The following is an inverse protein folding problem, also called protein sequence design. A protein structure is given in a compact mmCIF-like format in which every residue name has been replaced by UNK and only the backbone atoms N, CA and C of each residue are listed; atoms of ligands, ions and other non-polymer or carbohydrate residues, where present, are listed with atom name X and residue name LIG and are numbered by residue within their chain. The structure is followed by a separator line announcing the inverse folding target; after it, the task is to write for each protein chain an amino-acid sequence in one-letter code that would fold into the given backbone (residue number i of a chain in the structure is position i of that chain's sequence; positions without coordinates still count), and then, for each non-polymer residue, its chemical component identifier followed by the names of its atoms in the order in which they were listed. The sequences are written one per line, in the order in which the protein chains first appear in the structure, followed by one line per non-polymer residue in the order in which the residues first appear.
data_IF_052583579109
#
_entry.id   IF_052583579109
#
_cell.length_a   1.000
_cell.length_b   1.000
_cell.length_c   1.000
_cell.angle_alpha   90.00
_cell.angle_beta   90.00
_cell.angle_gamma   90.00
#
_symmetry.space_group_name_H-M   'P 1'
#
loop_
_entity.id
_entity.type
_entity.pdbx_description
1 polymer ?
#
# COMPACT_ATOMS: atom_id res chain seq x y z
N UNK A 1 47.78 -27.61 -54.36
CA UNK A 1 46.34 -27.00 -54.46
C UNK A 1 45.70 -27.20 -52.93
N UNK A 2 45.49 -25.92 -52.55
CA UNK A 2 45.21 -25.00 -51.41
C UNK A 2 43.39 -25.57 -51.74
N UNK A 3 43.13 -26.72 -50.45
CA UNK A 3 41.56 -26.86 -50.33
C UNK A 3 41.33 -25.32 -49.17
N UNK A 4 40.11 -24.91 -50.03
CA UNK A 4 39.24 -23.55 -49.07
C UNK A 4 38.44 -24.50 -48.52
N UNK A 5 38.96 -24.41 -46.98
CA UNK A 5 37.63 -25.27 -46.05
C UNK A 5 36.66 -23.87 -45.91
N UNK A 6 35.75 -24.16 -46.14
CA UNK A 6 34.25 -23.20 -46.21
C UNK A 6 33.74 -23.55 -44.74
N UNK A 7 34.09 -23.21 -43.62
CA UNK A 7 32.96 -23.17 -42.39
C UNK A 7 31.95 -22.69 -42.68
N UNK A 8 30.43 -22.92 -42.76
CA UNK A 8 29.40 -22.56 -42.39
C UNK A 8 28.78 -22.42 -41.07
N UNK A 9 28.78 -21.07 -40.53
CA UNK A 9 28.23 -21.02 -39.62
C UNK A 9 26.73 -20.71 -39.43
N UNK A 10 26.03 -21.82 -38.74
CA UNK A 10 24.54 -21.88 -38.45
C UNK A 10 24.21 -20.89 -37.30
N UNK A 11 23.09 -19.97 -37.11
CA UNK A 11 22.76 -19.59 -35.72
C UNK A 11 21.27 -19.81 -35.70
N UNK A 12 20.48 -20.01 -34.34
CA UNK A 12 19.05 -20.32 -34.03
C UNK A 12 19.07 -19.25 -32.90
N UNK A 13 18.17 -18.58 -32.99
CA UNK A 13 17.63 -17.82 -31.90
C UNK A 13 16.71 -18.15 -31.14
N UNK A 14 17.46 -18.32 -30.20
CA UNK A 14 16.65 -19.43 -28.98
C UNK A 14 16.38 -18.39 -27.76
N UNK A 15 16.23 -17.23 -28.08
CA UNK A 15 15.59 -16.34 -26.95
C UNK A 15 15.81 -14.67 -27.12
N UNK A 16 15.32 -13.44 -26.90
CA UNK A 16 15.23 -12.46 -26.35
C UNK A 16 15.75 -11.70 -24.98
N UNK A 17 16.94 -11.28 -25.18
CA UNK A 17 17.37 -10.33 -23.65
C UNK A 17 17.00 -9.57 -24.24
N UNK A 18 16.60 -7.89 -23.37
CA UNK A 18 16.08 -7.11 -23.41
C UNK A 18 17.59 -5.99 -23.02
N UNK A 19 17.96 -4.95 -23.69
CA UNK A 19 18.92 -3.97 -22.86
C UNK A 19 18.29 -3.54 -21.49
N UNK A 20 19.35 -3.30 -20.84
CA UNK A 20 18.69 -3.41 -19.25
C UNK A 20 17.55 -1.85 -19.01
N UNK A 21 18.10 -0.92 -20.09
CA UNK A 21 17.22 0.42 -20.37
C UNK A 21 15.81 -0.44 -20.84
N UNK A 22 15.44 -1.14 -21.27
CA UNK A 22 14.04 -1.68 -21.68
C UNK A 22 13.25 -2.38 -20.70
N UNK A 23 13.80 -3.27 -20.20
CA UNK A 23 13.10 -4.55 -19.09
C UNK A 23 11.92 -3.77 -18.42
N UNK A 24 11.31 -2.13 -18.27
CA UNK A 24 10.67 -1.48 -17.62
C UNK A 24 10.19 -2.41 -16.34
N UNK A 25 10.84 -2.56 -16.03
CA UNK A 25 10.29 -2.90 -14.23
C UNK A 25 9.78 -2.45 -13.68
N UNK A 26 9.78 -1.30 -13.43
CA UNK A 26 8.77 -0.51 -12.92
C UNK A 26 7.42 0.06 -13.33
N UNK A 27 6.80 -0.98 -14.47
CA UNK A 27 5.64 -0.92 -14.94
C UNK A 27 5.02 -2.36 -13.45
N UNK A 28 5.27 -2.92 -13.73
CA UNK A 28 4.67 -3.97 -12.62
C UNK A 28 5.18 -3.82 -10.86
N UNK A 29 6.29 -2.68 -10.75
CA UNK A 29 6.25 -2.22 -9.63
C UNK A 29 5.04 -1.19 -9.12
N UNK A 30 4.37 -0.28 -10.10
CA UNK A 30 3.42 0.54 -9.50
C UNK A 30 2.45 -0.56 -9.08
N UNK A 31 2.14 -1.86 -9.10
CA UNK A 31 1.36 -2.38 -8.37
C UNK A 31 1.39 -2.28 -6.71
N UNK A 32 2.85 -2.50 -6.47
CA UNK A 32 3.39 -2.16 -5.32
C UNK A 32 2.92 -0.45 -4.49
N UNK A 33 2.90 0.03 -5.57
CA UNK A 33 2.58 1.36 -4.87
C UNK A 33 1.22 1.17 -5.06
N UNK A 34 0.32 0.72 -5.65
CA UNK A 34 -0.95 0.64 -5.25
C UNK A 34 -1.79 0.25 -4.33
N UNK A 35 -0.77 -1.00 -3.79
CA UNK A 35 -0.64 -1.81 -2.34
C UNK A 35 -0.54 -0.84 -1.29
N UNK A 36 0.65 -0.18 -1.33
CA UNK A 36 1.01 0.69 -0.17
C UNK A 36 0.13 1.50 -0.05
N UNK A 37 -0.55 2.48 -1.08
CA UNK A 37 -1.52 3.21 -1.01
C UNK A 37 -3.14 2.49 -0.57
N UNK A 38 -3.62 1.54 -0.62
CA UNK A 38 -4.73 1.20 0.05
C UNK A 38 -4.05 1.01 1.35
N UNK A 39 -3.30 0.37 1.59
CA UNK A 39 -2.76 0.01 3.69
C UNK A 39 -3.19 1.43 3.71
N UNK A 40 -1.94 2.25 3.10
CA UNK A 40 -2.01 3.61 4.25
C UNK A 40 -3.71 4.30 4.46
N UNK A 41 -4.72 4.36 3.31
CA UNK A 41 -5.88 4.56 2.98
C UNK A 41 -6.72 3.37 4.80
N UNK A 42 -6.24 2.20 4.17
CA UNK A 42 -6.95 1.67 5.50
C UNK A 42 -6.45 1.84 7.37
N UNK A 43 -5.47 2.25 7.15
CA UNK A 43 -4.38 2.73 8.35
C UNK A 43 -5.65 4.39 9.00
N UNK A 44 -5.57 5.26 7.83
CA UNK A 44 -6.03 6.08 7.58
C UNK A 44 -7.73 6.29 8.16
N UNK A 45 -8.60 5.01 7.65
CA UNK A 45 -10.08 4.52 8.27
C UNK A 45 -9.71 3.96 9.82
N UNK A 46 -8.91 3.50 10.09
CA UNK A 46 -8.72 2.98 11.29
C UNK A 46 -8.10 4.47 12.24
N UNK A 47 -7.64 5.05 11.96
CA UNK A 47 -7.51 6.21 13.24
C UNK A 47 -8.69 7.42 12.90
N UNK A 48 -9.39 7.13 11.97
CA UNK A 48 -10.66 8.48 11.73
C UNK A 48 -11.70 7.70 13.10
N UNK A 49 -12.13 6.78 12.55
CA UNK A 49 -13.18 6.68 13.24
C UNK A 49 -13.04 6.00 15.25
N UNK A 50 -12.22 6.16 15.69
CA UNK A 50 -11.37 6.12 16.97
C UNK A 50 -11.95 7.34 17.79
N UNK A 51 -12.14 7.07 19.26
CA UNK A 51 -12.18 8.29 19.97
C UNK A 51 -13.57 9.02 19.42
N UNK A 52 -14.63 8.95 18.97
CA UNK A 52 -15.43 9.18 18.89
C UNK A 52 -16.52 9.16 19.68
N UNK A 53 -17.18 10.00 20.81
CA UNK A 53 -18.10 9.69 21.98
C UNK A 53 -19.33 10.34 21.06
N UNK A 54 -19.65 10.94 19.98
CA UNK A 54 -20.56 11.28 19.27
C UNK A 54 -21.15 10.33 18.22
N UNK A 55 -22.41 10.51 18.32
CA UNK A 55 -23.41 9.92 16.61
C UNK A 55 -22.99 9.65 16.01
N UNK A 56 -22.45 10.67 15.30
CA UNK A 56 -22.42 11.33 13.92
C UNK A 56 -21.43 12.37 13.49
N UNK A 57 -20.87 12.38 13.04
CA UNK A 57 -19.87 13.62 11.85
C UNK A 57 -19.16 13.07 10.43
N UNK A 58 -18.28 14.10 10.21
CA UNK A 58 -17.53 14.37 9.31
C UNK A 58 -15.95 14.29 9.82
N UNK A 59 -15.13 14.04 8.70
CA UNK A 59 -13.83 14.04 8.94
C UNK A 59 -12.87 13.91 7.62
N UNK A 60 -11.94 15.56 7.58
CA UNK A 60 -10.66 15.94 6.68
C UNK A 60 -9.55 14.99 7.18
N UNK A 61 -8.92 14.54 6.34
CA UNK A 61 -7.23 14.35 7.12
C UNK A 61 -6.43 14.53 5.17
N UNK A 62 -5.58 14.94 5.40
CA UNK A 62 -4.24 15.13 4.72
C UNK A 62 -3.61 13.56 4.50
N UNK A 63 -2.91 12.62 3.79
CA UNK A 63 -2.32 11.63 3.57
C UNK A 63 -1.05 11.91 3.20
N UNK A 64 0.27 11.29 3.42
CA UNK A 64 1.02 11.01 2.63
C UNK A 64 1.84 9.45 2.90
N UNK A 65 2.02 8.69 1.59
CA UNK A 65 2.87 7.35 1.58
C UNK A 65 3.97 7.92 0.97
N UNK A 66 5.14 6.64 1.58
CA UNK A 66 6.55 6.53 0.95
C UNK A 66 6.66 5.28 0.88
N UNK A 67 6.80 4.50 -0.03
CA UNK A 67 7.54 3.18 0.08
C UNK A 67 8.46 3.03 -0.92
N UNK A 68 10.47 2.65 -0.28
CA UNK A 68 11.09 2.08 -0.57
C UNK A 68 12.16 0.86 -0.77
N UNK A 69 12.15 0.48 -1.70
CA UNK A 69 12.89 -0.73 -2.08
C UNK A 69 14.32 -0.51 -2.26
N UNK A 70 15.28 -0.96 -1.71
CA UNK A 70 16.53 -0.89 -1.73
C UNK A 70 16.84 -2.14 -3.48
N UNK A 71 18.09 -1.36 -3.89
CA UNK A 71 18.23 -2.65 -4.88
C UNK A 71 19.27 -3.56 -4.27
N UNK A 72 19.54 -4.73 -5.07
CA UNK A 72 20.28 -5.58 -4.98
C UNK A 72 21.02 -5.74 -6.20
N UNK A 73 21.79 -6.71 -6.64
CA UNK A 73 22.53 -6.71 -7.47
C UNK A 73 22.01 -7.45 -8.91
N UNK A 74 20.73 -7.94 -8.89
CA UNK A 74 19.92 -8.23 -9.52
C UNK A 74 18.93 -7.78 -9.97
N UNK A 75 18.36 -6.57 -8.81
CA UNK A 75 17.10 -5.77 -8.78
C UNK A 75 17.43 -4.76 -8.87
N UNK A 76 16.66 -3.78 -9.14
CA UNK A 76 16.63 -1.73 -9.33
C UNK A 76 16.19 -1.69 -7.90
N UNK A 77 16.64 -0.52 -7.63
CA UNK A 77 15.74 0.41 -6.19
C UNK A 77 14.34 0.55 -6.85
N UNK A 78 13.40 0.85 -6.30
CA UNK A 78 12.27 1.58 -6.34
C UNK A 78 11.54 2.32 -5.06
N UNK A 79 10.87 3.49 -5.61
CA UNK A 79 10.25 4.88 -4.73
C UNK A 79 8.85 4.67 -5.35
N UNK A 80 7.75 4.38 -4.33
CA UNK A 80 6.71 4.97 -4.68
C UNK A 80 6.60 5.90 -3.70
N UNK A 81 5.69 7.45 -4.33
CA UNK A 81 5.64 8.64 -3.21
C UNK A 81 4.14 8.73 -3.20
N UNK A 82 3.28 8.69 -2.24
CA UNK A 82 1.88 9.48 -2.82
C UNK A 82 1.22 10.75 -1.70
N UNK A 83 0.54 11.57 -2.09
CA UNK A 83 -0.05 12.33 -1.12
C UNK A 83 -1.30 13.10 -1.56
N UNK A 84 -2.01 13.19 -0.62
CA UNK A 84 -3.32 13.69 -1.33
C UNK A 84 -3.69 13.99 0.20
N UNK A 85 -5.42 13.69 0.07
CA UNK A 85 -6.25 14.22 0.99
C UNK A 85 -7.60 12.87 1.02
N UNK A 86 -8.17 13.35 2.33
CA UNK A 86 -9.63 12.18 2.74
C UNK A 86 -10.61 13.17 3.28
N UNK A 87 -11.83 12.69 3.09
CA UNK A 87 -12.85 13.03 3.66
C UNK A 87 -13.66 11.72 3.67
N UNK A 88 -14.14 12.18 4.69
CA UNK A 88 -15.43 10.68 5.67
C UNK A 88 -16.30 11.76 6.39
N UNK A 89 -17.27 10.42 6.26
CA UNK A 89 -18.25 10.60 7.23
C UNK A 89 -18.39 9.16 7.99
N UNK A 90 -18.95 9.19 9.20
CA UNK A 90 -19.35 8.08 10.23
C UNK A 90 -20.59 8.29 11.03
N UNK A 91 -20.86 7.49 11.09
CA UNK A 91 -22.09 7.52 12.33
C UNK A 91 -21.83 6.35 13.65
N UNK A 92 -22.01 6.38 14.97
CA UNK A 92 -22.02 5.72 15.92
C UNK A 92 -23.90 5.37 16.16
N UNK A 93 -23.85 3.98 16.47
CA UNK A 93 -25.25 3.84 16.41
C UNK A 93 -25.18 3.71 18.41
N UNK A 94 -26.74 3.95 18.92
CA UNK A 94 -26.73 3.51 20.64
C UNK A 94 -26.15 2.01 20.99
N UNK A 95 -26.43 1.19 19.78
CA UNK A 95 -25.59 0.00 20.63
C UNK A 95 -24.31 -0.63 19.87
N UNK A 96 -23.60 0.97 19.75
CA UNK A 96 -22.29 1.09 19.47
C UNK A 96 -21.35 0.18 18.68
N UNK A 97 -22.17 0.06 17.03
CA UNK A 97 -21.96 -0.62 15.88
C UNK A 97 -21.29 1.28 14.92
N UNK A 98 -20.21 1.29 14.36
CA UNK A 98 -19.70 2.79 13.96
C UNK A 98 -19.68 1.90 12.09
N UNK A 99 -19.94 2.65 11.42
CA UNK A 99 -20.29 2.61 10.44
C UNK A 99 -19.25 3.97 9.45
N UNK A 100 -18.49 4.12 8.87
CA UNK A 100 -17.82 4.98 8.45
C UNK A 100 -17.69 4.88 6.52
N UNK A 101 -17.83 5.83 6.06
CA UNK A 101 -17.41 6.02 4.57
C UNK A 101 -16.48 7.16 4.05
N UNK A 102 -16.18 6.85 3.01
CA UNK A 102 -14.93 7.97 2.75
C UNK A 102 -13.90 7.64 0.93
N UNK A 103 -14.09 9.67 1.04
CA UNK A 103 -13.25 9.38 -0.46
C UNK A 103 -11.32 9.76 -0.39
N UNK A 104 -10.91 9.56 -0.88
CA UNK A 104 -9.72 9.71 -1.13
C UNK A 104 -9.17 10.03 -2.53
N UNK A 105 -8.06 11.13 -2.61
CA UNK A 105 -7.68 11.50 -3.96
C UNK A 105 -6.42 11.36 -3.81
N UNK A 106 -5.17 10.82 -4.00
CA UNK A 106 -3.74 10.80 -3.78
C UNK A 106 -2.97 11.06 -5.27
N UNK A 107 -2.01 11.78 -5.39
CA UNK A 107 -1.35 11.93 -6.21
C UNK A 107 0.61 11.39 -6.19
N UNK A 108 0.58 10.09 -6.61
CA UNK A 108 1.61 9.18 -6.84
C UNK A 108 2.60 9.99 -8.16
N UNK A 109 3.95 9.22 -7.19
CA UNK A 109 5.00 9.35 -8.27
C UNK A 109 5.92 8.06 -8.26
N UNK A 110 6.10 7.57 -8.93
CA UNK A 110 7.50 6.35 -9.20
C UNK A 110 8.76 6.69 -9.69
N UNK A 111 9.58 5.71 -9.26
CA UNK A 111 10.58 6.06 -9.92
C UNK A 111 12.00 4.58 -9.89
N UNK A 112 12.36 4.47 -10.56
CA UNK A 112 13.58 2.61 -10.54
C UNK A 112 14.85 3.42 -10.44
N UNK A 113 14.92 4.61 -10.27
CA UNK A 113 16.53 5.24 -10.50
C UNK A 113 17.01 4.97 -11.89
N UNK A 114 16.29 4.98 -12.87
CA UNK A 114 17.45 4.46 -14.35
C UNK A 114 16.20 5.37 -15.32
N UNK A 115 15.76 5.25 -16.15
CA UNK A 115 15.39 6.18 -17.38
C UNK A 115 13.79 5.73 -17.21
N UNK A 116 13.28 5.66 -16.65
CA UNK A 116 11.48 5.63 -16.38
C UNK A 116 11.18 6.05 -15.24
N UNK A 117 9.69 6.99 -15.80
CA UNK A 117 9.41 7.82 -14.31
C UNK A 117 7.98 7.69 -14.74
N UNK A 118 7.30 7.53 -13.33
CA UNK A 118 5.72 7.32 -13.53
C UNK A 118 5.31 8.34 -12.55
N UNK A 119 4.02 9.16 -12.74
CA UNK A 119 3.00 9.76 -12.22
C UNK A 119 1.70 9.10 -12.38
N UNK A 120 1.41 9.04 -11.11
CA UNK A 120 0.09 8.72 -10.62
C UNK A 120 -1.40 9.37 -10.70
N UNK A 121 -2.65 9.81 -10.54
CA UNK A 121 -3.29 9.99 -9.73
C UNK A 121 -4.33 8.88 -9.06
N UNK A 122 -4.79 8.70 -8.17
CA UNK A 122 -5.44 7.78 -7.58
C UNK A 122 -6.85 8.27 -6.73
N UNK A 123 -7.78 7.61 -7.23
CA UNK A 123 -9.41 8.10 -6.79
C UNK A 123 -9.32 6.59 -5.63
N UNK A 124 -10.25 6.98 -4.79
CA UNK A 124 -10.26 5.47 -3.88
C UNK A 124 -11.60 5.91 -2.80
N UNK A 125 -12.16 4.80 -2.75
CA UNK A 125 -13.47 4.54 -2.30
C UNK A 125 -13.36 3.79 -1.05
N UNK A 126 -13.81 4.26 0.14
CA UNK A 126 -13.56 2.95 1.16
C UNK A 126 -14.72 3.28 2.17
N UNK A 127 -14.97 1.61 2.98
CA UNK A 127 -15.65 1.54 4.06
C UNK A 127 -15.87 1.16 5.12
N UNK A 128 -15.93 1.41 6.32
CA UNK A 128 -15.56 0.66 7.43
C UNK A 128 -16.88 0.74 8.48
N UNK A 129 -16.57 -0.46 9.19
CA UNK A 129 -17.60 -1.01 9.92
C UNK A 129 -16.70 -1.70 11.40
N UNK A 130 -17.37 -1.05 12.57
CA UNK A 130 -17.09 -1.65 13.76
C UNK A 130 -18.19 -2.32 14.62
N UNK A 131 -18.01 -2.98 15.43
CA UNK A 131 -18.89 -3.18 16.24
C UNK A 131 -18.04 -4.46 17.79
N UNK A 132 -18.62 -3.49 18.61
CA UNK A 132 -18.53 -4.40 20.31
C UNK A 132 -19.22 -5.02 20.55
N UNK A 133 -18.61 -6.33 20.68
CA UNK A 133 -19.30 -7.65 21.22
C UNK A 133 -19.10 -8.08 22.94
N UNK A 134 -19.83 -8.49 23.34
CA UNK A 134 -19.85 -8.78 24.98
C UNK A 134 -20.27 -10.36 24.81
N UNK A 135 -19.64 -10.93 23.90
CA UNK A 135 -19.61 -12.42 24.01
C UNK A 135 -19.37 -13.19 24.96
N UNK A 136 -20.35 -14.16 25.28
CA UNK A 136 -20.44 -14.75 26.95
C UNK A 136 -19.11 -15.69 26.65
N UNK A 137 -18.90 -16.33 25.70
CA UNK A 137 -17.73 -17.69 26.02
C UNK A 137 -16.77 -16.54 25.63
N UNK A 138 -16.28 -15.55 24.78
CA UNK A 138 -15.00 -14.62 24.79
C UNK A 138 -14.74 -14.12 26.29
N UNK A 139 -15.88 -13.85 26.96
CA UNK A 139 -15.67 -13.17 28.47
C UNK A 139 -15.11 -14.40 29.68
N UNK A 140 -15.86 -15.38 29.50
CA UNK A 140 -15.39 -16.37 30.05
C UNK A 140 -14.13 -16.95 30.29
N UNK A 141 -13.28 -17.13 29.03
CA UNK A 141 -11.97 -17.22 28.09
C UNK A 141 -10.94 -16.40 28.60
N UNK A 142 -11.31 -15.08 29.03
CA UNK A 142 -10.64 -13.98 29.54
C UNK A 142 -10.53 -14.19 30.95
N UNK A 143 -11.64 -13.83 31.23
CA UNK A 143 -11.71 -14.30 32.91
C UNK A 143 -10.83 -15.41 33.99
N UNK A 144 -11.02 -16.53 32.65
CA UNK A 144 -10.44 -17.94 33.47
C UNK A 144 -8.89 -17.78 32.94
N UNK A 145 -8.21 -17.22 31.89
CA UNK A 145 -6.89 -16.94 31.72
C UNK A 145 -5.92 -15.63 31.90
N UNK A 146 -7.07 -14.77 32.48
CA UNK A 146 -6.25 -13.52 32.65
C UNK A 146 -6.42 -12.98 33.85
N UNK A 147 -8.19 -13.08 34.12
CA UNK A 147 -8.70 -12.41 35.33
C UNK A 147 -9.27 -11.35 34.95
N UNK A 148 -9.41 -10.98 33.60
CA UNK A 148 -10.15 -10.03 33.14
C UNK A 148 -11.03 -9.98 32.62
N UNK A 149 -11.83 -9.04 32.28
CA UNK A 149 -12.87 -8.98 31.39
C UNK A 149 -13.05 -7.73 30.38
N UNK A 150 -13.27 -8.20 29.23
CA UNK A 150 -12.52 -7.21 28.16
C UNK A 150 -13.92 -7.71 26.61
N UNK A 151 -14.44 -6.86 26.24
CA UNK A 151 -15.21 -6.82 25.05
C UNK A 151 -14.38 -7.33 23.74
N UNK A 152 -15.03 -8.11 22.59
CA UNK A 152 -13.90 -8.23 21.51
C UNK A 152 -14.66 -7.58 20.60
N UNK A 153 -13.80 -6.31 19.97
CA UNK A 153 -14.00 -5.29 18.88
C UNK A 153 -13.85 -5.96 17.57
N UNK A 154 -14.42 -5.98 17.01
CA UNK A 154 -14.27 -6.38 15.48
C UNK A 154 -14.55 -5.53 14.71
N UNK A 155 -13.84 -5.65 13.49
CA UNK A 155 -13.74 -4.31 12.56
C UNK A 155 -13.65 -4.96 10.96
N UNK A 156 -14.67 -4.56 10.03
CA UNK A 156 -14.53 -5.17 8.71
C UNK A 156 -14.39 -3.60 7.80
N UNK A 157 -13.17 -3.43 6.79
CA UNK A 157 -13.19 -2.79 5.87
C UNK A 157 -13.26 -3.15 4.75
N UNK A 158 -13.54 -1.95 3.44
CA UNK A 158 -13.15 -2.54 1.99
C UNK A 158 -13.08 -1.26 1.66
N UNK A 159 -12.15 -1.48 1.03
CA UNK A 159 -11.75 -0.15 -0.18
C UNK A 159 -11.28 -0.31 -1.25
N UNK A 160 -11.67 0.42 -2.34
CA UNK A 160 -11.64 0.37 -3.88
C UNK A 160 -10.59 1.73 -4.24
N UNK A 161 -9.57 1.23 -4.68
CA UNK A 161 -8.55 2.48 -5.70
C UNK A 161 -8.55 1.92 -7.01
N UNK A 162 -8.36 3.03 -8.04
CA UNK A 162 -8.30 3.62 -8.96
C UNK A 162 -7.33 4.42 -9.50
N UNK A 163 -6.04 3.71 -10.06
CA UNK A 163 -4.58 4.83 -10.13
C UNK A 163 -4.32 4.97 -11.83
N UNK A 164 -5.00 6.06 -12.18
CA UNK A 164 -4.64 6.67 -13.80
C UNK A 164 -2.82 6.78 -13.99
N UNK A 165 -2.04 5.82 -14.46
CA UNK A 165 -0.62 5.86 -14.57
C UNK A 165 -0.17 6.55 -15.48
N UNK A 166 0.72 7.36 -15.82
CA UNK A 166 1.62 8.43 -16.93
C UNK A 166 3.27 8.06 -16.88
N UNK A 167 3.49 7.18 -17.21
CA UNK A 167 4.88 7.04 -17.53
C UNK A 167 5.81 7.36 -18.54
N UNK A 168 7.02 8.10 -18.24
CA UNK A 168 7.82 8.83 -19.48
C UNK A 168 9.27 8.09 -19.03
N UNK A 169 9.48 7.28 -20.05
CA UNK A 169 10.85 6.78 -20.35
C UNK A 169 11.90 7.65 -21.40
N UNK A 170 13.17 7.81 -20.99
CA UNK A 170 14.03 8.67 -21.69
C UNK A 170 14.98 7.47 -21.66
N UNK A 171 15.08 7.19 -22.78
CA UNK A 171 16.21 6.14 -23.50
C UNK A 171 17.61 7.22 -23.30
N UNK A 172 18.59 6.36 -22.51
CA UNK A 172 20.09 6.78 -23.47
C UNK A 172 20.90 5.81 -24.27
N UNK A 173 20.87 6.07 -25.51
CA UNK A 173 21.77 4.85 -26.35
C UNK A 173 23.05 5.36 -25.89
N UNK A 174 24.16 4.43 -25.42
CA UNK A 174 25.46 4.35 -25.58
C UNK A 174 26.40 4.78 -26.71
N UNK A 175 25.44 3.90 -28.16
CA UNK A 175 25.74 4.73 -29.22
C UNK A 175 25.41 5.73 -30.36
N UNK A 176 24.59 6.46 -29.61
CA UNK A 176 24.05 7.84 -30.40
C UNK A 176 25.04 8.98 -30.22
N UNK A 177 25.59 9.43 -31.30
CA UNK A 177 26.16 11.24 -31.36
C UNK A 177 25.84 11.96 -30.40
N UNK A 178 26.43 12.50 -29.67
CA UNK A 178 26.07 13.57 -28.86
C UNK A 178 25.16 14.29 -28.93
N UNK A 179 24.66 14.62 -30.35
CA UNK A 179 23.69 15.47 -30.67
C UNK A 179 22.45 15.01 -31.36
N UNK A 180 22.35 13.80 -31.01
CA UNK A 180 20.70 12.73 -31.51
C UNK A 180 19.92 13.30 -30.00
N UNK A 181 18.71 14.14 -29.94
CA UNK A 181 17.39 14.01 -29.15
C UNK A 181 16.91 13.11 -29.27
N UNK A 182 17.27 12.22 -28.13
CA UNK A 182 16.25 10.94 -27.90
C UNK A 182 14.70 11.24 -27.31
N UNK A 183 13.71 10.89 -28.52
CA UNK A 183 12.71 10.93 -28.81
C UNK A 183 12.49 10.50 -26.61
N UNK A 184 11.37 11.26 -26.26
CA UNK A 184 10.81 10.64 -25.35
C UNK A 184 9.66 9.41 -25.05
N UNK A 185 9.35 8.55 -24.79
CA UNK A 185 8.75 7.73 -24.99
C UNK A 185 7.31 7.59 -23.67
N UNK A 186 6.36 7.88 -24.00
CA UNK A 186 5.17 7.76 -22.80
C UNK A 186 4.55 6.20 -23.08
N UNK A 187 3.90 6.14 -21.72
CA UNK A 187 2.87 4.84 -21.78
C UNK A 187 1.77 5.32 -20.32
N UNK A 188 0.87 5.11 -20.72
CA UNK A 188 -0.67 5.13 -19.54
C UNK A 188 -1.39 4.01 -19.45
N UNK A 189 -1.97 3.92 -18.54
CA UNK A 189 -2.46 2.27 -17.95
C UNK A 189 -3.39 2.79 -16.86
N UNK A 190 -4.23 2.15 -16.51
CA UNK A 190 -4.68 1.93 -15.10
C UNK A 190 -4.46 0.89 -14.53
N UNK A 191 -4.41 1.05 -13.13
CA UNK A 191 -4.21 0.07 -11.86
C UNK A 191 -5.64 0.23 -11.12
N UNK A 192 -5.93 -0.92 -10.88
CA UNK A 192 -7.36 -1.38 -10.10
C UNK A 192 -6.64 -2.44 -9.04
N UNK A 193 -7.67 -1.58 -7.48
CA UNK A 193 -7.10 -2.06 -6.48
C UNK A 193 -8.11 -2.29 -5.58
N UNK A 194 -8.48 -3.77 -4.70
CA UNK A 194 -9.54 -4.07 -3.46
C UNK A 194 -8.13 -4.39 -2.77
N UNK A 195 -8.85 -3.71 -1.47
CA UNK A 195 -8.04 -4.20 -0.12
C UNK A 195 -9.76 -4.34 0.78
N UNK A 196 -9.46 -5.59 1.52
CA UNK A 196 -10.67 -6.14 2.74
C UNK A 196 -9.55 -6.36 3.88
N UNK A 197 -10.18 -5.78 4.79
CA UNK A 197 -9.81 -6.40 6.27
C UNK A 197 -10.61 -6.85 6.81
N UNK A 198 -10.11 -7.80 7.64
CA UNK A 198 -11.04 -7.95 9.03
C UNK A 198 -10.43 -8.06 10.34
N UNK A 199 -10.42 -7.25 11.28
CA UNK A 199 -9.82 -7.10 12.76
C UNK A 199 -11.10 -8.06 13.53
N UNK A 200 -9.76 -8.03 14.84
CA UNK A 200 -10.77 -8.69 16.02
C UNK A 200 -9.57 -7.93 17.07
N UNK A 201 -10.29 -6.93 17.71
CA UNK A 201 -8.94 -6.86 19.25
C UNK A 201 -9.49 -7.04 20.39
N UNK A 202 -9.24 -6.78 21.76
CA UNK A 202 -9.39 -7.19 22.72
C UNK A 202 -8.67 -5.65 23.63
N UNK A 203 -9.73 -4.68 24.20
CA UNK A 203 -8.98 -3.72 25.08
C UNK A 203 -9.39 -3.99 26.39
N UNK A 204 -7.90 -4.12 26.94
CA UNK A 204 -7.92 -4.62 28.32
C UNK A 204 -7.28 -3.33 29.26
N UNK A 205 -7.89 -2.78 30.13
CA UNK A 205 -7.12 -2.19 31.24
C UNK A 205 -6.41 -2.68 31.89
N UNK A 206 -5.17 -1.27 32.30
CA UNK A 206 -4.35 -1.37 32.94
C UNK A 206 -3.87 -0.43 34.31
N UNK A 207 -4.97 -0.21 34.91
CA UNK A 207 -4.81 0.75 36.06
C UNK A 207 -3.87 0.69 36.66
N UNK A 208 -2.62 -0.28 36.42
CA UNK A 208 -1.55 0.11 37.67
C UNK A 208 -0.43 0.43 36.63
N UNK A 209 -0.44 0.59 35.66
CA UNK A 209 0.38 0.77 34.59
C UNK A 209 0.83 2.12 34.53
N UNK A 210 2.43 2.60 34.52
CA UNK A 210 2.67 4.16 34.84
C UNK A 210 2.76 4.23 33.07
N UNK A 211 2.92 3.48 32.79
CA UNK A 211 3.03 3.44 30.67
C UNK A 211 1.77 4.30 29.70
N UNK A 212 1.22 3.21 30.10
CA UNK A 212 -0.50 3.03 29.66
C UNK A 212 -1.60 2.97 30.06
N UNK A 213 -2.83 2.97 30.07
CA UNK A 213 -4.18 2.77 30.69
C UNK A 213 -4.38 1.59 30.05
N UNK A 214 -4.58 1.28 28.81
CA UNK A 214 -4.92 0.24 27.99
C UNK A 214 -3.83 -0.35 27.11
N UNK A 215 -3.60 -1.97 27.21
CA UNK A 215 -3.21 -2.71 26.38
C UNK A 215 -4.47 -3.43 25.29
N UNK A 216 -4.19 -3.36 24.25
CA UNK A 216 -5.44 -4.10 23.14
C UNK A 216 -4.45 -5.42 22.30
N UNK A 217 -4.51 -6.57 22.26
CA UNK A 217 -3.77 -7.58 21.49
C UNK A 217 -5.01 -7.58 20.21
N UNK A 218 -4.76 -7.72 19.29
CA UNK A 218 -5.30 -8.15 18.09
C UNK A 218 -4.84 -8.63 17.37
N UNK A 219 -5.75 -9.44 16.36
CA UNK A 219 -5.36 -10.24 14.80
C UNK A 219 -6.09 -9.04 13.71
N UNK A 220 -6.05 -9.31 12.84
CA UNK A 220 -6.05 -9.18 11.49
C UNK A 220 -6.09 -9.64 10.08
N UNK A 221 -6.90 -9.97 9.48
CA UNK A 221 -6.57 -10.38 7.74
C UNK A 221 -7.19 -9.37 7.07
N UNK A 222 -6.22 -9.41 6.07
CA UNK A 222 -5.83 -8.28 4.84
C UNK A 222 -5.68 -8.34 3.72
N UNK A 223 -6.56 -8.71 3.44
CA UNK A 223 -6.47 -9.08 1.57
C UNK A 223 -6.17 -7.90 0.48
N UNK A 224 -5.29 -7.75 -0.13
CA UNK A 224 -5.12 -7.04 -1.38
C UNK A 224 -5.13 -7.37 -2.29
N UNK A 225 -5.97 -7.29 -3.59
CA UNK A 225 -5.86 -7.42 -5.00
C UNK A 225 -5.81 -6.44 -5.67
N UNK A 226 -4.43 -6.36 -6.54
CA UNK A 226 -4.33 -5.58 -7.67
C UNK A 226 -3.85 -5.82 -8.78
N UNK A 227 -4.48 -4.82 -10.00
CA UNK A 227 -4.85 -5.65 -11.31
C UNK A 227 -4.18 -4.14 -11.92
N UNK A 228 -3.30 -4.18 -13.50
CA UNK A 228 -2.17 -3.29 -14.20
C UNK A 228 -3.11 -3.78 -15.23
N UNK A 229 -3.65 -2.55 -15.88
CA UNK A 229 -4.07 -2.88 -17.75
C UNK A 229 -2.90 -3.25 -18.38
N UNK A 230 -3.18 -3.81 -19.61
CA UNK A 230 -2.37 -3.81 -20.88
C UNK A 230 -2.13 -2.66 -21.69
N UNK A 231 -0.77 -2.58 -21.81
CA UNK A 231 -1.00 -0.95 -22.81
C UNK A 231 0.35 -1.15 -23.79
N UNK A 232 0.78 -0.02 -24.65
CA UNK A 232 1.25 0.38 -25.80
C UNK A 232 1.76 1.20 -25.35
N UNK A 233 3.17 1.47 -25.75
CA UNK A 233 3.78 2.84 -25.30
C UNK A 233 3.87 3.72 -26.48
N UNK A 234 3.58 5.31 -26.75
CA UNK A 234 3.99 6.34 -27.98
C UNK A 234 4.96 5.59 -28.40
N UNK A 235 5.34 6.13 -29.98
CA UNK A 235 6.49 5.59 -30.46
C UNK A 235 6.87 4.29 -31.46
N UNK A 236 6.33 3.90 -32.42
CA UNK A 236 6.00 2.57 -32.92
C UNK A 236 7.33 1.81 -33.09
N UNK A 237 8.71 2.38 -33.08
CA UNK A 237 9.90 2.29 -33.76
C UNK A 237 10.69 1.82 -32.52
N UNK A 238 10.38 2.13 -30.84
CA UNK A 238 11.29 2.10 -29.78
C UNK A 238 10.39 1.90 -28.56
N UNK A 239 9.17 1.79 -28.78
CA UNK A 239 7.64 1.62 -28.44
C UNK A 239 8.12 -0.07 -27.30
N UNK A 240 7.24 -0.10 -26.47
CA UNK A 240 7.09 -1.31 -25.96
C UNK A 240 5.41 -1.84 -25.75
N UNK A 241 5.23 -2.83 -25.79
CA UNK A 241 3.60 -3.22 -25.19
C UNK A 241 3.91 -4.27 -24.23
N UNK A 242 3.09 -4.09 -23.08
CA UNK A 242 3.02 -4.56 -21.95
C UNK A 242 1.88 -4.90 -21.69
N UNK A 243 1.96 -6.33 -21.40
CA UNK A 243 0.89 -7.06 -21.02
C UNK A 243 0.33 -6.75 -19.47
N UNK A 244 -1.16 -7.68 -18.96
CA UNK A 244 -1.94 -6.98 -17.72
C UNK A 244 -1.13 -7.40 -16.73
N UNK A 245 -0.92 -7.47 -15.45
CA UNK A 245 -0.32 -8.20 -14.65
C UNK A 245 -0.90 -7.70 -13.20
N UNK A 246 -0.64 -9.03 -11.97
CA UNK A 246 -1.63 -8.91 -10.96
C UNK A 246 -0.85 -8.80 -9.55
N UNK A 247 -1.05 -8.37 -8.69
CA UNK A 247 -0.54 -8.96 -7.16
C UNK A 247 -1.31 -8.98 -6.44
N UNK A 248 -1.88 -10.60 -5.87
CA UNK A 248 -2.12 -10.82 -4.72
C UNK A 248 -1.64 -10.60 -3.81
N UNK A 249 -2.04 -10.54 -1.88
CA UNK A 249 -1.16 -10.37 -0.70
C UNK A 249 -2.43 -10.61 -0.11
N UNK A 250 -2.49 -11.83 0.89
CA UNK A 250 -3.12 -11.92 1.69
C UNK A 250 -2.04 -12.00 3.31
N UNK A 251 -2.27 -11.04 3.88
CA UNK A 251 -1.61 -10.79 5.27
C UNK A 251 -1.76 -11.32 6.84
N UNK A 252 -1.71 -11.39 7.47
CA UNK A 252 -2.27 -11.31 9.40
C UNK A 252 -1.07 -11.21 9.85
N UNK A 253 -1.59 -9.84 10.38
CA UNK A 253 -1.23 -8.96 11.59
C UNK A 253 -1.52 -9.43 12.57
N UNK A 254 -0.76 -9.60 13.42
CA UNK A 254 -0.67 -9.46 14.76
C UNK A 254 0.30 -8.94 15.95
N UNK A 255 -0.75 -8.40 17.02
CA UNK A 255 0.51 -7.20 17.50
C UNK A 255 -0.72 -6.93 18.64
N UNK A 256 -0.05 -5.68 19.04
CA UNK A 256 -0.78 -4.68 20.33
C UNK A 256 -0.83 -3.12 20.23
N UNK A 257 -1.86 -2.78 20.45
CA UNK A 257 -2.38 -1.72 20.78
C UNK A 257 -2.02 -1.37 22.15
N UNK A 258 -1.04 -0.15 22.43
CA UNK A 258 -1.12 0.59 23.47
C UNK A 258 -1.55 1.84 23.88
N UNK A 259 -2.73 2.46 24.66
CA UNK A 259 -3.22 3.60 25.00
C UNK A 259 -3.11 4.41 25.80
N UNK A 260 -2.65 5.67 26.02
CA UNK A 260 -2.88 6.52 27.24
C UNK A 260 -3.55 7.39 26.95
N UNK A 261 -4.16 7.51 27.88
CA UNK A 261 -5.50 8.47 28.06
C UNK A 261 -5.34 10.30 28.98
N UNK A 262 -5.22 11.39 28.58
CA UNK A 262 -5.01 12.81 29.05
C UNK A 262 -6.04 12.06 31.00
N UNK A 263 -5.57 12.73 31.52
CA UNK A 263 -6.49 13.14 33.36
C UNK A 263 -7.73 13.87 33.01
N UNK A 264 -8.19 15.07 31.71
CA UNK A 264 -9.32 15.26 31.31
C UNK A 264 -10.17 14.82 29.97
N UNK A 265 -9.48 13.30 29.57
CA UNK A 265 -10.11 12.75 28.45
C UNK A 265 -10.15 13.73 27.17
N UNK A 266 -9.45 14.76 27.29
CA UNK A 266 -8.71 16.05 26.21
C UNK A 266 -7.90 15.42 25.11
N UNK A 267 -7.02 14.32 25.36
CA UNK A 267 -5.83 13.84 24.70
C UNK A 267 -5.87 12.25 24.67
N UNK A 268 -6.01 11.56 23.51
CA UNK A 268 -5.32 10.01 23.77
C UNK A 268 -4.13 9.96 23.08
N UNK A 269 -3.01 8.85 23.12
CA UNK A 269 -1.78 8.57 22.78
C UNK A 269 -1.97 7.07 22.34
N UNK A 270 -1.69 6.55 21.25
CA UNK A 270 -1.80 5.07 21.13
C UNK A 270 -0.47 4.68 20.50
N UNK A 271 -0.11 3.66 20.53
CA UNK A 271 0.98 2.84 19.96
C UNK A 271 1.33 1.61 19.61
N UNK A 272 1.17 0.93 18.36
CA UNK A 272 0.27 -0.33 17.54
C UNK A 272 2.02 -0.58 17.29
N UNK A 273 2.28 -1.92 17.56
CA UNK A 273 3.64 -2.79 17.15
C UNK A 273 2.51 -4.01 16.74
N UNK A 274 3.42 -4.68 15.94
CA UNK A 274 2.77 -5.68 14.96
C UNK A 274 3.70 -6.54 14.14
N UNK A 275 3.56 -7.25 14.21
CA UNK A 275 4.16 -8.70 13.08
C UNK A 275 3.02 -8.99 11.79
N UNK A 276 3.09 -8.89 10.98
CA UNK A 276 2.52 -9.26 9.61
C UNK A 276 3.35 -10.13 8.72
N UNK A 277 2.74 -11.60 8.72
CA UNK A 277 3.44 -12.50 7.94
C UNK A 277 2.35 -12.46 6.37
N UNK A 278 2.99 -12.68 5.54
CA UNK A 278 1.99 -12.74 4.10
C UNK A 278 1.91 -14.49 4.16
N UNK A 279 0.73 -14.55 4.15
CA UNK A 279 0.38 -16.14 4.50
C UNK A 279 0.22 -16.56 3.02
N UNK A 280 -0.67 -15.68 2.37
CA UNK A 280 -0.86 -15.93 0.32
C UNK A 280 -0.09 -14.52 -0.18
N UNK A 281 0.88 -14.80 -1.14
CA UNK A 281 1.16 -13.85 -2.18
C UNK A 281 1.85 -14.19 -3.30
N UNK A 282 1.11 -13.41 -4.48
CA UNK A 282 1.53 -13.41 -5.99
C UNK A 282 2.45 -12.28 -5.94
N UNK A 283 3.88 -12.19 -7.09
CA UNK A 283 4.76 -10.96 -6.72
C UNK A 283 4.08 -10.92 -8.31
N UNK A 284 4.25 -9.52 -8.35
CA UNK A 284 3.83 -9.30 -9.86
C UNK A 284 4.84 -9.38 -11.19
N UNK A 285 4.20 -9.54 -12.10
CA UNK A 285 5.19 -9.83 -13.25
C UNK A 285 4.31 -9.67 -14.56
N UNK A 286 4.65 -9.13 -15.64
CA UNK A 286 4.18 -9.15 -17.41
C UNK A 286 5.32 -9.50 -18.20
N UNK A 287 4.65 -9.91 -19.47
CA UNK A 287 4.81 -10.23 -20.29
C UNK A 287 5.24 -8.50 -21.28
N UNK A 288 6.39 -8.29 -21.46
CA UNK A 288 6.62 -7.01 -22.59
C UNK A 288 7.19 -7.58 -23.58
N UNK A 289 7.18 -6.71 -24.92
CA UNK A 289 7.48 -6.78 -26.09
C UNK A 289 7.62 -5.34 -26.88
N UNK A 290 8.94 -5.39 -28.08
CA UNK A 290 8.97 -4.40 -28.84
C UNK A 290 7.77 -3.93 -29.56
N UNK A 291 7.45 -3.17 -29.88
CA UNK A 291 6.10 -2.97 -31.05
C UNK A 291 6.62 -2.86 -32.38
N UNK A 292 7.90 -3.14 -32.57
CA UNK A 292 8.28 -3.24 -33.90
C UNK A 292 8.56 -4.22 -34.14
N UNK A 293 9.07 -5.58 -33.32
CA UNK A 293 8.68 -7.07 -33.54
C UNK A 293 8.10 -7.76 -32.19
N UNK A 294 6.84 -7.70 -32.18
CA UNK A 294 6.25 -8.47 -31.14
C UNK A 294 6.23 -9.92 -31.00
N UNK A 295 6.42 -10.53 -31.93
CA UNK A 295 6.70 -12.11 -32.10
C UNK A 295 7.73 -12.83 -31.15
N UNK A 296 9.14 -11.89 -31.33
CA UNK A 296 10.53 -12.21 -31.36
C UNK A 296 11.22 -11.73 -30.47
N UNK A 297 11.30 -9.96 -29.85
CA UNK A 297 11.30 -9.51 -29.18
C UNK A 297 10.36 -9.42 -28.03
N UNK A 298 10.33 -10.63 -27.41
CA UNK A 298 9.72 -10.62 -25.89
C UNK A 298 10.43 -11.16 -25.36
N UNK A 299 10.13 -10.59 -23.95
CA UNK A 299 10.88 -11.27 -22.13
C UNK A 299 9.62 -10.66 -21.16
N UNK A 300 9.89 -11.42 -20.25
CA UNK A 300 9.28 -11.01 -18.93
C UNK A 300 9.73 -10.28 -18.32
N UNK A 301 9.13 -8.66 -17.69
CA UNK A 301 9.24 -7.60 -17.16
C UNK A 301 8.57 -8.09 -15.23
N UNK A 302 9.73 -8.68 -14.21
CA UNK A 302 9.54 -8.81 -12.90
C UNK A 302 9.47 -7.40 -12.16
N UNK A 303 8.56 -7.50 -10.73
CA UNK A 303 8.60 -6.39 -10.05
C UNK A 303 9.70 -6.68 -8.78
N UNK A 304 9.98 -5.94 -8.05
CA UNK A 304 10.97 -6.22 -6.85
C UNK A 304 9.88 -6.96 -6.07
N UNK A 305 11.06 -8.07 -5.88
CA UNK A 305 10.08 -8.85 -4.62
C UNK A 305 10.31 -8.45 -2.82
N UNK A 306 9.21 -7.84 -2.55
CA UNK A 306 9.17 -7.36 -0.81
C UNK A 306 8.78 -8.64 -0.35
N UNK A 307 9.93 -8.46 0.95
CA UNK A 307 10.16 -9.87 2.08
C UNK A 307 8.67 -9.53 2.22
N UNK A 308 8.30 -11.04 2.59
CA UNK A 308 6.63 -11.97 3.19
C UNK A 308 6.42 -11.44 4.50
N UNK A 309 7.51 -11.41 5.50
CA UNK A 309 7.73 -11.08 6.72
C UNK A 309 7.64 -9.24 6.80
N UNK A 310 6.48 -8.50 7.85
CA UNK A 310 6.61 -7.12 7.94
C UNK A 310 6.62 -7.17 9.39
N UNK A 311 7.04 -6.31 9.98
CA UNK A 311 7.23 -5.76 11.13
C UNK A 311 6.72 -3.75 11.13
N UNK A 312 5.71 -3.95 11.92
CA UNK A 312 4.46 -3.16 12.15
C UNK A 312 5.32 -1.78 13.07
N UNK A 313 5.49 -0.49 13.17
CA UNK A 313 5.14 0.15 14.12
C UNK A 313 3.87 1.41 13.55
N UNK A 314 3.13 1.76 14.61
CA UNK A 314 2.39 2.71 14.61
C UNK A 314 2.09 3.56 15.62
N UNK A 315 1.92 5.74 15.56
CA UNK A 315 1.74 6.10 16.87
C UNK A 315 0.88 6.93 16.23
N UNK A 316 -0.19 7.09 17.33
CA UNK A 316 -1.36 8.19 16.55
C UNK A 316 -1.50 9.11 18.31
N UNK A 317 -2.04 9.88 17.69
CA UNK A 317 -3.04 10.81 18.85
C UNK A 317 -3.85 11.17 18.44
N UNK A 318 -4.98 11.69 19.36
CA UNK A 318 -6.01 12.67 19.20
C UNK A 318 -6.20 13.45 20.12
N UNK A 319 -6.84 15.07 20.11
CA UNK A 319 -6.63 16.15 20.34
C UNK A 319 -8.11 16.53 20.62
N UNK A 320 -8.47 16.65 21.36
CA UNK A 320 -9.99 17.64 21.74
C UNK A 320 -9.81 18.86 21.60
N UNK A 321 -9.82 19.92 20.59
CA UNK A 321 -9.57 21.08 20.32
C UNK A 321 -10.49 22.35 20.45
N UNK A 322 -12.10 21.43 20.14
CA UNK A 322 -13.66 22.25 21.23
C UNK A 322 -14.46 21.05 21.44
N UNK A 323 -15.32 21.49 22.14
CA UNK A 323 -16.81 21.01 22.10
C UNK A 323 -16.73 20.00 20.93
N UNK A 324 -16.62 20.29 19.92
CA UNK A 324 -17.21 19.68 18.64
C UNK A 324 -16.02 19.25 17.13
N UNK A 325 -14.81 19.57 18.07
CA UNK A 325 -13.63 19.97 16.73
C UNK A 325 -12.76 18.61 17.72
N UNK A 326 -12.00 17.96 17.21
CA UNK A 326 -11.12 17.08 17.37
C UNK A 326 -10.07 16.63 16.27
N UNK A 327 -8.73 17.21 16.47
CA UNK A 327 -7.76 16.61 15.72
C UNK A 327 -7.13 15.62 16.13
N UNK A 328 -6.94 14.88 15.34
CA UNK A 328 -5.58 13.35 14.82
C UNK A 328 -4.84 13.54 14.01
N UNK A 329 -3.47 12.61 14.26
CA UNK A 329 -2.67 12.58 13.72
C UNK A 329 -2.14 11.20 13.75
N UNK A 330 -1.50 10.40 12.84
CA UNK A 330 -1.05 9.29 12.86
C UNK A 330 0.46 9.43 11.99
N UNK A 331 0.89 8.46 12.63
CA UNK A 331 2.51 7.94 11.30
C UNK A 331 2.77 6.70 11.65
N UNK A 332 3.03 5.57 10.75
CA UNK A 332 2.74 4.98 10.60
C UNK A 332 3.94 4.30 9.72
N UNK A 333 5.22 3.14 10.63
CA UNK A 333 6.11 2.67 9.93
C UNK A 333 6.05 1.12 9.68
N UNK A 334 6.62 0.44 8.31
CA UNK A 334 6.31 -0.86 8.03
C UNK A 334 7.69 -0.87 7.75
N UNK A 335 8.62 -2.34 7.91
CA UNK A 335 9.66 -2.42 6.86
C UNK A 335 9.79 -3.86 6.72
N UNK A 336 9.77 -4.38 5.71
CA UNK A 336 9.68 -5.61 5.40
C UNK A 336 10.98 -5.80 4.58
N UNK A 337 12.15 -6.53 5.52
CA UNK A 337 13.49 -7.14 4.67
C UNK A 337 13.75 -5.60 4.56
N UNK A 338 14.80 -5.47 2.70
CA UNK A 338 14.96 -3.93 2.29
C UNK A 338 14.26 -3.29 1.62
N UNK A 339 12.75 -3.58 1.77
CA UNK A 339 11.69 -2.09 1.72
C UNK A 339 11.59 -1.21 3.11
N UNK A 340 11.00 -0.55 3.21
CA UNK A 340 10.44 0.64 4.05
C UNK A 340 9.50 1.21 3.45
N UNK A 341 8.48 1.44 4.58
CA UNK A 341 7.03 2.36 4.22
C UNK A 341 6.67 2.66 5.09
N UNK A 342 6.49 4.24 4.94
CA UNK A 342 5.72 5.46 5.83
C UNK A 342 4.91 5.91 5.41
N UNK A 343 3.93 5.87 6.24
CA UNK A 343 2.52 7.07 6.62
C UNK A 343 2.20 7.95 7.16
N UNK A 344 2.08 9.11 6.69
CA UNK A 344 1.71 10.02 7.79
C UNK A 344 0.16 10.97 7.80
N UNK A 345 -0.81 10.99 8.55
CA UNK A 345 -2.07 11.23 8.39
C UNK A 345 -1.85 12.46 9.29
N UNK A 346 -2.76 13.45 9.10
CA UNK A 346 -3.11 14.80 10.23
C UNK A 346 -4.34 14.93 9.63
N UNK A 347 -5.43 14.91 10.29
CA UNK A 347 -6.54 15.20 10.42
C UNK A 347 -7.61 16.17 11.53
N UNK A 348 -8.74 16.57 11.34
CA UNK A 348 -9.85 17.19 11.71
C UNK A 348 -10.95 16.10 11.99
N UNK A 349 -11.67 16.11 12.91
CA UNK A 349 -13.16 15.43 13.00
C UNK A 349 -13.93 16.36 13.81
N UNK A 350 -15.17 16.44 13.03
CA UNK A 350 -16.00 17.77 13.39
C UNK A 350 -17.83 16.84 13.97
N UNK A 351 -18.13 16.63 15.13
CA UNK A 351 -18.97 16.33 15.67
C UNK A 351 -20.03 16.99 15.78
N UNK A 352 -21.50 15.89 15.74
CA UNK A 352 -22.58 17.25 15.68
C UNK A 352 -24.00 16.04 16.05
#
# INVERSE_FOLDING_TARGET
SAQEQIATLTWEQTGYSPNPERQGSLVPNTLWGSFSDIRAIQNLMDISVNGADYHRGFWVSGLANFLHKSGSDTTRKFRHHSAGYALGVYAKTPSEYIFSAAFCQLFGKDKDYFVSKNSSNVYAGSLYYQHISYWNAWQNLLQSTIGAESPLVLNAQLTYCHASNNMKTNMTNTYTPKNVTLTEIKGDWGNDCFGVEFGAMAPIETPSSILFDMYSPFLKLQLVHAHQDDFKETNSAEGRYFESSNLTNLSMPIGVKLARFSHEDTASYNLILAYAPDIVRSDPDCTASLLVSPNSAVWVTKANNLARNAFMLQAGNYLAFSHNIELFSQFSFELRGSSRTYNIDLGSKIQF
#
